data_IF_805658033863
#
_entry.id   IF_805658033863
#
_cell.length_a   1.000
_cell.length_b   1.000
_cell.length_c   1.000
_cell.angle_alpha   90.00
_cell.angle_beta   90.00
_cell.angle_gamma   90.00
#
_symmetry.space_group_name_H-M   'P 1'
#
loop_
_entity.id
_entity.type
_entity.pdbx_description
1 polymer ?
#
# COMPACT_ATOMS: atom_id res chain seq x y z
N UNK A 1 8.21 -7.13 11.97
CA UNK A 1 7.62 -8.51 11.17
C UNK A 1 6.73 -8.60 10.77
N UNK A 2 5.92 -9.02 9.88
CA UNK A 2 3.99 -9.33 9.09
C UNK A 2 4.28 -10.96 8.86
N UNK A 3 3.48 -11.37 9.67
CA UNK A 3 2.86 -12.91 9.28
C UNK A 3 1.19 -12.37 8.70
N UNK A 4 1.23 -13.95 7.87
CA UNK A 4 -0.37 -13.94 8.07
C UNK A 4 -0.23 -15.50 8.53
N UNK A 5 -1.86 -15.99 8.85
CA UNK A 5 -1.80 -16.92 9.55
C UNK A 5 -3.51 -17.53 9.27
N UNK A 6 -3.23 -18.29 9.16
CA UNK A 6 -4.81 -19.14 8.01
C UNK A 6 -5.44 -18.14 7.32
N UNK A 7 -5.22 -17.62 6.59
CA UNK A 7 -5.75 -16.58 5.71
C UNK A 7 -6.25 -16.84 4.97
N UNK A 8 -8.09 -16.95 4.96
CA UNK A 8 -8.96 -17.38 3.98
C UNK A 8 -9.38 -16.05 3.51
N UNK A 9 -9.85 -15.77 2.15
CA UNK A 9 -10.55 -14.66 2.10
C UNK A 9 -11.84 -15.58 0.56
N UNK A 10 -12.98 -15.24 0.91
CA UNK A 10 -14.05 -15.41 -0.06
C UNK A 10 -14.92 -14.11 -0.37
N UNK A 11 -14.59 -13.90 -1.51
CA UNK A 11 -15.75 -12.96 -1.97
C UNK A 11 -16.74 -13.50 -2.53
N UNK A 12 -18.34 -12.97 -1.91
CA UNK A 12 -19.26 -13.35 -2.04
C UNK A 12 -20.03 -12.40 -2.90
N UNK A 13 -20.65 -13.48 -3.73
CA UNK A 13 -21.30 -12.61 -5.09
C UNK A 13 -22.98 -12.97 -5.04
N UNK A 14 -23.41 -11.66 -5.34
CA UNK A 14 -25.07 -11.71 -5.40
C UNK A 14 -25.38 -12.46 -6.64
N UNK A 15 -25.93 -13.92 -6.14
CA UNK A 15 -26.52 -14.35 -7.28
C UNK A 15 -25.65 -15.42 -8.09
N UNK A 16 -24.40 -15.31 -7.72
CA UNK A 16 -23.38 -15.58 -8.53
C UNK A 16 -22.66 -17.04 -7.25
N UNK A 17 -21.37 -17.27 -7.94
CA UNK A 17 -20.97 -18.63 -6.73
C UNK A 17 -19.69 -17.72 -5.89
N UNK A 18 -19.57 -18.02 -5.29
CA UNK A 18 -18.45 -17.22 -4.50
C UNK A 18 -17.10 -17.24 -4.98
N UNK A 19 -16.01 -16.89 -4.71
CA UNK A 19 -14.95 -16.92 -4.90
C UNK A 19 -14.13 -16.57 -3.82
N UNK A 20 -13.30 -17.78 -3.98
CA UNK A 20 -12.61 -18.21 -2.57
C UNK A 20 -11.02 -17.73 -2.99
N UNK A 21 -10.76 -16.19 -3.25
CA UNK A 21 -9.19 -16.09 -3.43
C UNK A 21 -8.31 -15.82 -2.84
N UNK A 22 -8.35 -16.60 -1.40
CA UNK A 22 -7.27 -16.82 -0.69
C UNK A 22 -7.94 -18.32 0.62
N UNK A 23 -7.10 -19.43 -0.02
CA UNK A 23 -7.16 -20.51 0.86
C UNK A 23 -6.48 -20.90 1.92
N UNK A 24 -6.68 -20.74 3.20
CA UNK A 24 -5.82 -21.05 4.80
C UNK A 24 -4.22 -20.14 4.23
N UNK A 25 -3.70 -19.85 4.46
CA UNK A 25 -2.83 -19.12 3.42
C UNK A 25 -1.62 -18.61 4.57
N UNK A 26 -0.65 -19.28 5.24
CA UNK A 26 0.38 -18.71 6.23
C UNK A 26 1.53 -18.71 5.52
N UNK A 27 1.84 -17.17 6.05
CA UNK A 27 3.34 -16.93 5.19
C UNK A 27 4.01 -16.04 6.51
N UNK A 28 5.47 -16.25 6.74
CA UNK A 28 6.27 -15.35 7.71
C UNK A 28 7.40 -14.66 6.46
N UNK A 29 7.02 -13.19 6.54
CA UNK A 29 7.35 -11.98 5.99
C UNK A 29 8.84 -12.22 6.44
N UNK A 30 10.31 -12.07 6.12
CA UNK A 30 11.69 -11.42 6.23
C UNK A 30 11.68 -10.10 6.90
N UNK A 31 12.23 -9.78 7.75
CA UNK A 31 12.82 -8.55 8.51
C UNK A 31 12.95 -7.73 7.25
N UNK A 32 13.42 -8.00 6.49
CA UNK A 32 14.69 -7.23 5.59
C UNK A 32 14.69 -8.15 4.07
N UNK A 33 14.64 -7.49 3.11
CA UNK A 33 14.73 -7.29 1.94
C UNK A 33 13.27 -7.75 0.94
N UNK A 34 13.33 -8.13 -0.29
CA UNK A 34 12.36 -8.61 -1.12
C UNK A 34 11.95 -9.42 -1.43
N UNK A 35 10.36 -9.95 -1.83
CA UNK A 35 10.03 -10.80 -1.75
C UNK A 35 8.81 -10.77 -2.62
N UNK A 36 9.01 -11.89 -3.73
CA UNK A 36 8.29 -11.61 -4.89
C UNK A 36 6.79 -12.63 -4.88
N UNK A 37 6.08 -12.37 -4.87
CA UNK A 37 4.48 -12.95 -5.45
C UNK A 37 4.37 -13.71 -6.74
N UNK A 38 4.81 -14.48 -7.33
CA UNK A 38 4.24 -14.90 -8.43
C UNK A 38 3.37 -15.84 -8.65
N UNK A 39 2.88 -16.00 -10.02
CA UNK A 39 1.38 -16.64 -10.11
C UNK A 39 1.00 -15.91 -11.22
N UNK A 40 0.16 -16.92 -11.93
CA UNK A 40 -0.99 -16.55 -13.19
C UNK A 40 -1.82 -15.49 -12.49
N UNK A 41 -2.71 -15.10 -13.28
CA UNK A 41 -3.84 -14.08 -13.17
C UNK A 41 -4.90 -14.54 -12.36
N UNK A 42 -5.40 -13.89 -11.13
CA UNK A 42 -6.26 -14.79 -10.85
C UNK A 42 -5.78 -15.40 -9.21
N UNK A 43 -4.62 -15.89 -9.03
CA UNK A 43 -4.20 -16.43 -8.15
C UNK A 43 -4.19 -16.00 -6.94
N UNK A 44 -4.76 -14.91 -6.61
CA UNK A 44 -5.13 -14.30 -5.22
C UNK A 44 -4.05 -13.27 -4.99
N UNK A 45 -2.75 -12.91 -5.80
CA UNK A 45 -1.57 -12.26 -5.06
C UNK A 45 -1.95 -11.17 -4.86
N UNK A 46 -2.93 -10.18 -5.42
CA UNK A 46 -3.85 -8.74 -5.14
C UNK A 46 -4.51 -9.17 -4.13
N UNK A 47 -5.10 -9.92 -3.40
CA UNK A 47 -5.96 -9.97 -2.39
C UNK A 47 -5.37 -10.14 -1.25
N UNK A 48 -4.25 -11.26 -1.50
CA UNK A 48 -2.95 -11.39 -0.23
C UNK A 48 -2.59 -9.51 -0.08
N UNK A 49 -2.02 -9.26 -1.01
CA UNK A 49 -1.41 -7.75 -0.71
C UNK A 49 -2.54 -7.26 -0.17
N UNK A 50 -3.84 -6.90 -0.56
CA UNK A 50 -5.11 -6.10 -0.06
C UNK A 50 -4.93 -6.07 1.25
N UNK A 51 -5.19 -7.58 1.39
CA UNK A 51 -5.59 -8.27 3.02
C UNK A 51 -4.26 -7.81 4.68
N UNK A 52 -2.88 -8.27 3.96
CA UNK A 52 -1.61 -7.95 4.46
C UNK A 52 -1.30 -6.68 4.74
N UNK A 53 -1.63 -5.73 3.82
CA UNK A 53 -1.85 -4.24 3.70
C UNK A 53 -2.75 -3.29 4.89
N UNK A 54 -4.08 -4.42 5.25
CA UNK A 54 -5.06 -3.84 5.76
C UNK A 54 -5.53 -3.01 4.94
N UNK A 55 -6.27 -3.32 3.55
CA UNK A 55 -6.70 -2.55 2.55
C UNK A 55 -8.30 -3.25 2.83
N UNK A 56 -8.20 -4.39 2.89
CA UNK A 56 -9.20 -5.44 3.17
C UNK A 56 -9.24 -6.35 4.17
N UNK A 57 -10.43 -6.88 4.62
CA UNK A 57 -10.28 -7.70 5.83
C UNK A 57 -10.61 -9.28 5.43
N UNK A 58 -9.42 -10.48 5.81
CA UNK A 58 -10.00 -11.65 6.02
C UNK A 58 -10.85 -12.20 6.03
N UNK A 59 -11.67 -13.24 5.40
CA UNK A 59 -13.27 -13.67 5.61
C UNK A 59 -12.59 -14.98 7.19
N UNK A 60 -11.58 -15.15 7.60
CA UNK A 60 -11.31 -15.95 8.49
C UNK A 60 -9.04 -16.12 8.82
N UNK A 61 -9.14 -16.31 9.91
CA UNK A 61 -7.95 -15.97 9.99
C UNK A 61 -7.36 -14.60 10.20
N UNK A 62 -5.87 -14.13 10.30
CA UNK A 62 -5.65 -13.10 10.78
C UNK A 62 -4.09 -12.53 10.09
N UNK A 63 -3.80 -11.15 10.67
CA UNK A 63 -2.18 -10.98 10.21
C UNK A 63 -1.46 -10.43 11.64
N UNK A 64 -0.43 -11.05 12.10
CA UNK A 64 0.10 -10.53 12.75
C UNK A 64 1.31 -9.81 12.52
N UNK A 65 1.23 -8.24 13.16
CA UNK A 65 2.19 -7.17 12.74
C UNK A 65 2.70 -6.86 14.15
N UNK A 66 4.04 -6.80 14.08
CA UNK A 66 4.97 -6.55 15.05
C UNK A 66 4.77 -7.72 16.54
N UNK A 67 3.98 -8.78 16.43
CA UNK A 67 4.08 -10.00 17.67
C UNK A 67 2.04 -9.54 17.73
N UNK A 68 1.55 -8.06 17.44
CA UNK A 68 -0.09 -8.48 17.81
C UNK A 68 -0.81 -8.90 16.19
N UNK A 69 -1.60 -9.53 17.03
CA UNK A 69 -2.80 -10.27 16.62
C UNK A 69 -4.01 -9.16 15.68
N UNK A 70 -3.99 -9.29 14.12
CA UNK A 70 -5.46 -8.28 13.65
C UNK A 70 -6.51 -8.41 14.29
N UNK A 71 -7.05 -9.60 15.09
CA UNK A 71 -8.05 -10.00 15.52
C UNK A 71 -8.35 -8.81 16.69
N UNK A 72 -8.02 -8.54 17.40
CA UNK A 72 -7.49 -7.27 18.28
C UNK A 72 -7.20 -6.11 17.67
N UNK A 73 -7.16 -5.88 16.45
CA UNK A 73 -7.28 -4.49 16.03
C UNK A 73 -8.52 -3.79 15.75
N UNK A 74 -8.59 -2.44 16.43
CA UNK A 74 -9.77 -1.50 16.29
C UNK A 74 -9.90 -1.12 14.66
N UNK A 75 -10.47 -0.11 14.08
CA UNK A 75 -10.80 0.37 13.09
C UNK A 75 -9.44 1.39 12.57
N UNK A 76 -9.33 2.18 13.94
CA UNK A 76 -8.33 3.18 14.16
C UNK A 76 -6.85 2.57 14.12
N UNK A 77 -6.79 1.30 14.51
CA UNK A 77 -5.32 0.27 14.49
C UNK A 77 -5.37 0.44 13.18
N UNK A 78 -6.12 -0.58 12.32
CA UNK A 78 -5.96 -0.42 11.09
C UNK A 78 -5.28 0.78 10.22
N UNK A 79 -5.96 2.09 10.39
CA UNK A 79 -6.05 3.39 9.74
C UNK A 79 -4.23 3.85 10.09
N UNK A 80 -3.89 3.58 11.24
CA UNK A 80 -2.64 3.85 12.04
C UNK A 80 -1.41 2.75 11.15
N UNK A 81 -2.43 1.55 11.47
CA UNK A 81 -1.70 0.50 9.90
C UNK A 81 -0.97 1.21 8.87
N UNK A 82 -2.05 1.02 8.05
CA UNK A 82 -1.92 1.60 6.83
C UNK A 82 -1.11 3.31 6.84
N UNK A 83 -1.46 3.88 7.59
CA UNK A 83 -1.13 5.67 7.47
C UNK A 83 0.68 5.54 7.81
N UNK A 84 1.03 4.21 8.55
CA UNK A 84 2.73 4.58 9.23
C UNK A 84 3.20 3.90 8.51
N UNK A 85 2.68 2.26 8.99
CA UNK A 85 3.63 0.90 8.59
C UNK A 85 3.47 1.07 7.12
N UNK A 86 2.32 0.52 6.70
CA UNK A 86 2.50 0.11 4.54
C UNK A 86 2.74 1.45 4.10
N UNK A 87 3.25 1.27 2.88
CA UNK A 87 3.44 2.29 1.94
C UNK A 87 2.91 1.05 0.56
N UNK A 88 1.61 1.62 -0.23
CA UNK A 88 1.11 1.17 -1.06
C UNK A 88 1.62 2.00 -2.71
N UNK A 89 2.11 0.75 -3.48
CA UNK A 89 2.55 1.53 -5.01
C UNK A 89 1.63 0.64 -5.85
N UNK A 90 0.30 1.50 -6.18
CA UNK A 90 -0.85 0.87 -7.19
C UNK A 90 -0.53 0.72 -8.73
N UNK A 91 -1.16 0.02 -9.10
CA UNK A 91 -0.87 -0.61 -10.48
C UNK A 91 -1.33 0.56 -10.85
N UNK A 92 -2.51 1.32 -10.74
CA UNK A 92 -3.39 2.20 -11.34
C UNK A 92 -2.77 3.42 -10.66
N UNK A 93 -1.90 3.70 -10.35
CA UNK A 93 -0.57 4.64 -9.66
C UNK A 93 -1.78 5.66 -8.67
N UNK A 94 -3.08 5.78 -8.84
CA UNK A 94 -4.26 6.47 -8.15
C UNK A 94 -3.82 7.68 -7.73
N UNK A 95 -2.96 8.20 -8.44
CA UNK A 95 -2.92 9.65 -8.92
C UNK A 95 -3.87 10.79 -8.39
N UNK A 96 -3.83 11.94 -8.03
CA UNK A 96 -5.04 12.87 -7.77
C UNK A 96 -4.73 13.99 -8.90
N UNK A 97 -5.14 14.01 -9.94
CA UNK A 97 -5.62 14.77 -11.15
C UNK A 97 -5.39 16.94 -10.73
N UNK A 98 -6.68 16.66 -9.78
CA UNK A 98 -7.07 18.16 -9.31
C UNK A 98 -5.58 18.46 -8.53
N UNK A 99 -4.50 17.41 -8.22
CA UNK A 99 -3.26 17.89 -6.90
C UNK A 99 -2.28 18.32 -8.00
N UNK A 100 -1.07 18.90 -7.19
CA UNK A 100 0.16 19.02 -7.78
C UNK A 100 1.02 17.76 -7.48
N UNK A 101 2.29 17.43 -7.61
CA UNK A 101 2.67 16.18 -7.88
C UNK A 101 3.39 16.60 -6.30
N UNK A 102 3.71 17.52 -5.72
CA UNK A 102 4.01 17.65 -4.43
C UNK A 102 2.99 17.34 -3.37
N UNK A 103 1.99 17.76 -3.88
CA UNK A 103 0.52 17.56 -3.38
C UNK A 103 0.03 16.41 -2.75
N UNK A 104 0.16 15.27 -4.47
CA UNK A 104 -0.34 14.32 -4.11
C UNK A 104 0.99 13.32 -3.26
N UNK A 105 1.95 13.59 -2.97
CA UNK A 105 3.23 13.27 -2.09
C UNK A 105 2.88 13.76 -0.63
N UNK A 106 2.42 14.99 -0.65
CA UNK A 106 2.03 15.10 0.86
C UNK A 106 0.48 15.02 1.45
N UNK A 107 -0.21 14.77 0.64
CA UNK A 107 -1.26 13.38 1.16
C UNK A 107 -0.61 12.52 2.25
N UNK A 108 0.18 11.81 1.71
CA UNK A 108 0.95 10.46 2.75
C UNK A 108 1.07 11.03 3.82
N UNK A 109 1.69 12.31 3.94
CA UNK A 109 1.97 13.31 5.67
C UNK A 109 0.98 13.96 5.95
N UNK A 110 0.13 14.63 5.39
CA UNK A 110 -1.08 14.95 6.19
C UNK A 110 -2.35 13.93 6.59
N UNK A 111 -2.40 12.76 6.11
CA UNK A 111 -3.17 11.32 6.48
C UNK A 111 -2.02 11.23 8.04
N UNK A 112 -1.28 11.06 7.65
CA UNK A 112 -0.21 11.13 9.52
C UNK A 112 -0.52 12.09 10.52
N UNK A 113 -1.38 13.14 10.39
CA UNK A 113 -1.47 14.58 10.81
C UNK A 113 0.04 15.60 10.64
N UNK A 114 0.50 15.52 9.96
CA UNK A 114 2.01 15.99 9.56
C UNK A 114 1.68 16.92 8.56
N UNK A 115 2.39 18.30 8.93
CA UNK A 115 2.57 19.02 7.62
C UNK A 115 3.52 18.47 6.76
N UNK A 116 3.28 19.29 5.76
CA UNK A 116 4.07 19.40 3.97
C UNK A 116 5.49 19.60 4.32
N UNK A 117 5.87 18.68 4.22
CA UNK A 117 7.77 19.34 4.32
C UNK A 117 8.02 18.71 3.01
N UNK A 118 7.99 20.03 2.66
CA UNK A 118 9.30 20.39 1.26
C UNK A 118 10.44 20.10 0.70
N UNK A 119 10.65 20.16 2.15
CA UNK A 119 12.67 19.55 1.76
C UNK A 119 12.36 17.79 1.88
N UNK A 120 11.84 17.46 2.42
CA UNK A 120 11.57 15.96 2.20
C UNK A 120 11.07 15.25 0.74
N UNK A 121 9.97 16.12 -0.23
CA UNK A 121 9.42 15.67 -0.66
C UNK A 121 10.31 16.45 -1.86
N UNK A 122 11.39 17.02 -1.91
CA UNK A 122 12.05 17.65 -3.26
C UNK A 122 13.14 16.30 -2.73
N UNK A 123 13.96 15.64 -2.29
CA UNK A 123 15.07 14.80 -1.89
C UNK A 123 14.03 13.80 -2.74
N UNK A 124 12.83 13.19 -2.24
CA UNK A 124 12.51 12.31 -2.72
C UNK A 124 12.16 12.08 -4.33
N UNK A 125 11.50 13.57 -4.99
CA UNK A 125 11.31 13.74 -6.13
C UNK A 125 12.69 13.76 -7.04
N UNK A 126 14.00 14.07 -6.51
CA UNK A 126 15.07 13.97 -7.16
C UNK A 126 15.65 12.33 -6.75
N UNK A 127 15.29 11.80 -5.88
CA UNK A 127 15.89 10.10 -5.54
C UNK A 127 14.78 9.24 -7.08
N UNK A 128 13.89 10.08 -7.18
CA UNK A 128 12.90 8.93 -8.67
C UNK A 128 12.77 10.04 -9.77
N UNK A 129 14.28 11.01 -9.99
CA UNK A 129 14.22 11.41 -11.32
C UNK A 129 13.25 12.68 -11.98
N UNK A 130 12.49 13.19 -10.86
CA UNK A 130 11.30 13.62 -11.12
C UNK A 130 11.66 15.64 -10.95
N UNK A 131 13.30 15.71 -10.44
CA UNK A 131 13.35 16.71 -10.08
C UNK A 131 13.19 18.37 -11.03
N UNK A 132 12.04 19.18 -10.25
CA UNK A 132 11.87 20.29 -10.68
C UNK A 132 10.38 20.40 -11.48
N UNK A 133 9.47 18.76 -10.55
CA UNK A 133 8.12 18.35 -11.15
C UNK A 133 7.49 19.04 -9.96
N UNK A 134 7.61 19.47 -9.07
CA UNK A 134 6.91 19.91 -7.94
C UNK A 134 5.28 20.48 -8.31
N UNK A 135 5.52 21.23 -9.00
CA UNK A 135 4.37 22.28 -9.29
C UNK A 135 3.42 21.18 -10.23
N UNK A 136 3.93 20.65 -11.55
CA UNK A 136 3.17 19.85 -12.63
C UNK A 136 1.76 19.44 -12.06
N UNK A 137 0.80 19.27 -13.16
CA UNK A 137 -0.32 18.40 -12.56
C UNK A 137 0.32 17.32 -13.43
N UNK A 138 -0.73 16.06 -12.75
CA UNK A 138 -0.43 14.55 -13.19
C UNK A 138 -0.99 14.16 -14.25
N UNK A 139 -1.62 14.91 -14.92
CA UNK A 139 -2.21 14.97 -16.20
C UNK A 139 -1.22 14.86 -17.22
N UNK A 140 -0.34 15.92 -17.24
CA UNK A 140 1.04 16.23 -18.39
C UNK A 140 2.03 15.16 -18.10
N UNK A 141 2.01 14.46 -17.26
CA UNK A 141 2.90 13.00 -17.09
C UNK A 141 2.72 12.10 -17.68
N UNK A 142 3.51 11.37 -18.40
CA UNK A 142 3.71 10.24 -18.71
C UNK A 142 3.20 9.02 -17.65
N UNK A 143 3.28 7.83 -18.46
CA UNK A 143 2.85 6.93 -17.01
C UNK A 143 3.47 6.15 -16.24
N UNK A 144 5.13 6.25 -16.49
CA UNK A 144 5.95 6.22 -15.48
C UNK A 144 6.59 6.99 -14.62
N UNK A 145 6.05 8.57 -14.92
CA UNK A 145 6.46 9.55 -14.12
C UNK A 145 5.30 9.51 -13.33
N UNK A 146 3.84 9.38 -13.41
CA UNK A 146 2.80 9.03 -12.58
C UNK A 146 3.18 8.07 -11.63
N UNK A 147 3.86 6.57 -11.87
CA UNK A 147 4.47 5.65 -11.31
C UNK A 147 5.44 6.31 -10.20
N UNK A 148 6.13 6.73 -10.54
CA UNK A 148 7.46 7.56 -9.64
C UNK A 148 6.54 8.43 -8.44
N UNK A 149 5.82 9.07 -8.98
CA UNK A 149 5.01 10.04 -8.35
C UNK A 149 4.23 8.72 -6.75
N UNK A 150 3.59 7.85 -7.77
CA UNK A 150 3.48 6.90 -6.46
C UNK A 150 4.50 5.97 -5.31
N UNK A 151 5.16 5.83 -6.36
CA UNK A 151 6.32 5.28 -5.03
C UNK A 151 7.16 6.65 -4.60
N UNK A 152 7.18 7.80 -4.86
CA UNK A 152 7.57 9.06 -3.77
C UNK A 152 6.70 9.31 -2.25
N UNK A 153 5.10 8.99 -3.10
CA UNK A 153 4.09 9.16 -2.04
C UNK A 153 4.18 8.15 -1.07
N UNK A 154 4.71 6.64 -1.41
CA UNK A 154 4.54 5.47 -0.99
C UNK A 154 5.82 5.72 0.32
N UNK A 155 7.03 6.22 -0.07
CA UNK A 155 7.99 6.86 0.64
C UNK A 155 8.22 7.97 1.90
N UNK A 156 7.45 9.15 1.33
CA UNK A 156 7.82 9.74 1.79
C UNK A 156 7.18 10.10 3.61
N UNK A 157 6.27 8.81 3.81
CA UNK A 157 6.11 8.22 4.79
C UNK A 157 6.76 7.58 5.98
N UNK A 158 8.32 7.59 5.38
CA UNK A 158 9.33 5.92 6.06
C UNK A 158 8.59 4.83 6.14
N UNK A 159 8.18 4.34 5.41
CA UNK A 159 7.47 2.96 6.01
C UNK A 159 7.88 1.67 5.80
N UNK A 160 7.89 0.63 6.91
CA UNK A 160 8.47 -0.58 7.16
C UNK A 160 8.49 -1.34 6.14
N UNK A 161 7.10 -1.30 5.05
CA UNK A 161 7.33 -2.16 4.38
C UNK A 161 6.37 -1.73 3.08
N UNK A 162 6.92 -1.93 1.88
CA UNK A 162 6.19 -1.42 1.14
C UNK A 162 5.57 -2.68 -0.05
N UNK A 163 4.18 -2.39 -0.11
CA UNK A 163 3.44 -3.48 -1.27
C UNK A 163 3.24 -2.53 -2.34
N UNK A 164 3.98 -3.36 -3.60
CA UNK A 164 3.72 -2.66 -5.02
C UNK A 164 3.32 -4.26 -5.84
#
# INVERSE_FOLDING_TARGET
>A
MLESVHLTKVYKTKGGTDVRALDDVSLRFPERGMVFLLGKSGSGKSTLLNVCGGLDSPTSGEIVVKGRSSKNFTQSDFDSYRNTFVGFVFQEYNILNEFSVEDNIALALELQGKPKDKKAIAALLEEVDLTGYAKRKPNTLSGGQKQRIAIARALVKSPEIIMA
#
